data_IF_552124213769
#
_entry.id   IF_552124213769
#
_cell.length_a   1.000
_cell.length_b   1.000
_cell.length_c   1.000
_cell.angle_alpha   90.00
_cell.angle_beta   90.00
_cell.angle_gamma   90.00
#
_symmetry.space_group_name_H-M   'P 1'
#
loop_
_entity.id
_entity.type
_entity.pdbx_description
1 polymer ?
#
# COMPACT_ATOMS: atom_id res chain seq x y z
N UNK A 1 -49.31 -56.01 -10.44
CA UNK A 1 -48.56 -54.88 -11.88
C UNK A 1 -47.73 -54.13 -11.92
N UNK A 2 -46.35 -54.56 -11.90
CA UNK A 2 -45.34 -54.47 -12.57
C UNK A 2 -44.84 -52.75 -11.54
N UNK A 3 -43.89 -53.37 -10.66
CA UNK A 3 -42.45 -52.49 -10.93
C UNK A 3 -42.02 -51.71 -11.06
N UNK A 4 -42.04 -50.07 -10.61
CA UNK A 4 -41.29 -49.21 -11.24
C UNK A 4 -40.02 -48.72 -10.11
N UNK A 5 -38.98 -49.66 -10.10
CA UNK A 5 -37.80 -49.39 -9.43
C UNK A 5 -37.45 -47.91 -10.83
N UNK A 6 -37.68 -46.64 -10.35
CA UNK A 6 -36.79 -45.73 -10.71
C UNK A 6 -35.27 -45.73 -10.76
N UNK A 7 -34.19 -46.56 -11.20
CA UNK A 7 -33.26 -46.66 -11.43
C UNK A 7 -32.74 -44.70 -11.22
N UNK A 8 -32.68 -44.07 -10.54
CA UNK A 8 -31.54 -42.40 -10.82
C UNK A 8 -30.59 -43.06 -11.07
N UNK A 9 -29.99 -42.96 -12.23
CA UNK A 9 -28.43 -42.46 -12.60
C UNK A 9 -28.43 -41.13 -11.97
N UNK A 10 -27.70 -40.62 -11.02
CA UNK A 10 -26.74 -39.71 -10.31
C UNK A 10 -25.49 -39.58 -11.43
N UNK A 11 -26.17 -38.50 -11.97
CA UNK A 11 -25.26 -37.86 -12.94
C UNK A 11 -24.07 -37.22 -11.83
N UNK A 12 -22.99 -38.05 -11.69
CA UNK A 12 -22.16 -37.49 -10.76
C UNK A 12 -20.77 -36.84 -11.53
N UNK A 13 -20.48 -36.14 -11.44
CA UNK A 13 -18.78 -35.24 -12.49
C UNK A 13 -18.27 -36.02 -11.70
N UNK A 14 -17.64 -36.85 -13.34
CA UNK A 14 -16.04 -37.94 -12.84
C UNK A 14 -15.21 -37.41 -12.21
N UNK A 15 -14.88 -37.45 -11.27
CA UNK A 15 -14.03 -37.00 -9.88
C UNK A 15 -12.64 -36.61 -10.76
N UNK A 16 -12.28 -37.27 -12.06
CA UNK A 16 -11.27 -37.32 -12.58
C UNK A 16 -11.25 -35.97 -13.14
N UNK A 17 -11.93 -35.40 -13.40
CA UNK A 17 -11.87 -33.52 -13.97
C UNK A 17 -11.56 -32.83 -12.75
N UNK A 18 -11.72 -32.89 -11.73
CA UNK A 18 -11.52 -32.46 -10.61
C UNK A 18 -9.75 -32.80 -10.17
N UNK A 19 -9.65 -34.29 -10.26
CA UNK A 19 -8.11 -34.11 -9.97
C UNK A 19 -7.05 -33.75 -11.29
N UNK A 20 -7.53 -34.33 -12.68
CA UNK A 20 -7.00 -33.15 -13.84
C UNK A 20 -6.79 -31.90 -13.30
N UNK A 21 -7.66 -30.89 -12.76
CA UNK A 21 -7.94 -29.85 -12.59
C UNK A 21 -7.28 -28.64 -11.61
N UNK A 22 -6.79 -29.58 -10.03
CA UNK A 22 -6.22 -29.88 -9.21
C UNK A 22 -4.46 -30.01 -9.84
N UNK A 23 -4.01 -30.93 -10.28
CA UNK A 23 -2.81 -31.23 -10.65
C UNK A 23 -2.54 -29.57 -11.48
N UNK A 24 -3.02 -29.25 -12.57
CA UNK A 24 -3.11 -27.98 -13.06
C UNK A 24 -2.47 -26.80 -12.49
N UNK A 25 -3.73 -26.97 -11.10
CA UNK A 25 -3.08 -25.67 -10.26
C UNK A 25 -2.22 -26.16 -9.51
N UNK A 26 -1.65 -26.92 -9.03
CA UNK A 26 -0.21 -27.51 -8.81
C UNK A 26 0.82 -27.04 -9.35
N UNK A 27 0.91 -27.65 -10.88
CA UNK A 27 1.86 -27.13 -11.54
C UNK A 27 1.98 -25.63 -11.84
N UNK A 28 0.74 -25.04 -11.77
CA UNK A 28 0.51 -23.35 -11.85
C UNK A 28 1.12 -22.57 -10.82
N UNK A 29 0.92 -23.04 -8.98
CA UNK A 29 1.64 -22.73 -8.57
C UNK A 29 2.99 -22.56 -8.54
N UNK A 30 3.82 -23.82 -8.92
CA UNK A 30 4.89 -24.04 -8.88
C UNK A 30 5.58 -23.34 -9.70
N UNK A 31 5.47 -22.71 -10.68
CA UNK A 31 5.73 -21.80 -12.09
C UNK A 31 5.36 -20.68 -11.27
N UNK A 32 4.46 -20.07 -10.32
CA UNK A 32 4.50 -18.87 -9.97
C UNK A 32 5.34 -19.11 -9.00
N UNK A 33 5.94 -19.47 -7.86
CA UNK A 33 7.27 -19.57 -6.92
C UNK A 33 8.21 -19.49 -7.86
N UNK A 34 8.64 -20.36 -8.91
CA UNK A 34 9.52 -20.44 -9.81
C UNK A 34 9.73 -18.86 -10.67
N UNK A 35 9.03 -18.49 -11.08
CA UNK A 35 9.20 -16.87 -11.14
C UNK A 35 9.17 -15.75 -10.58
N UNK A 36 8.95 -16.01 -9.08
CA UNK A 36 8.79 -15.45 -8.39
C UNK A 36 10.50 -14.90 -7.51
N UNK A 37 11.29 -16.32 -8.19
CA UNK A 37 12.64 -16.39 -7.80
C UNK A 37 13.67 -15.92 -8.41
N UNK A 38 12.89 -15.70 -9.91
CA UNK A 38 13.67 -14.71 -10.90
C UNK A 38 13.47 -13.67 -11.26
N UNK A 39 14.45 -12.94 -11.26
CA UNK A 39 14.66 -11.26 -11.05
C UNK A 39 14.34 -10.66 -12.45
N UNK A 40 12.71 -10.75 -12.49
CA UNK A 40 12.82 -10.41 -14.02
C UNK A 40 12.44 -8.28 -13.87
N UNK A 41 12.76 -8.22 -12.71
CA UNK A 41 12.87 -6.73 -12.21
C UNK A 41 11.08 -6.21 -11.89
N UNK A 42 10.53 -4.74 -12.93
CA UNK A 42 9.40 -4.39 -12.85
C UNK A 42 8.16 -5.21 -13.16
N UNK A 43 8.65 -5.98 -14.15
CA UNK A 43 7.81 -6.96 -14.80
C UNK A 43 7.20 -8.15 -13.82
N UNK A 44 8.15 -8.56 -12.68
CA UNK A 44 7.99 -9.93 -12.20
C UNK A 44 6.05 -9.63 -10.85
N UNK A 45 5.88 -8.66 -10.75
CA UNK A 45 4.71 -8.22 -10.30
C UNK A 45 3.02 -8.49 -11.38
N UNK A 46 3.12 -8.24 -12.75
CA UNK A 46 2.13 -7.94 -13.35
C UNK A 46 2.72 -9.37 -13.99
N UNK A 47 3.42 -10.43 -14.24
CA UNK A 47 3.77 -11.91 -14.59
C UNK A 47 2.93 -12.96 -13.27
N UNK A 48 3.44 -12.43 -12.10
CA UNK A 48 2.94 -12.79 -10.79
C UNK A 48 0.87 -12.93 -10.86
N UNK A 49 0.69 -11.39 -11.24
CA UNK A 49 -0.58 -11.18 -11.19
C UNK A 49 -1.22 -11.55 -12.03
N UNK A 50 -0.80 -11.70 -13.25
CA UNK A 50 -1.49 -12.53 -14.64
C UNK A 50 -1.63 -14.33 -14.11
N UNK A 51 -0.35 -14.91 -13.76
CA UNK A 51 -0.77 -15.85 -13.57
C UNK A 51 -1.23 -16.80 -12.46
N UNK A 52 -1.36 -15.86 -11.20
CA UNK A 52 -2.27 -15.36 -10.41
C UNK A 52 -3.60 -15.36 -10.50
N UNK A 53 -4.16 -14.72 -11.38
CA UNK A 53 -5.68 -14.55 -11.88
C UNK A 53 -6.06 -15.53 -13.03
N UNK A 54 -5.43 -15.93 -14.05
CA UNK A 54 -5.24 -17.78 -14.17
C UNK A 54 -5.55 -18.51 -13.15
N UNK A 55 -5.36 -18.84 -12.87
CA UNK A 55 -5.25 -19.83 -11.13
C UNK A 55 -6.81 -19.57 -10.72
N UNK A 56 -6.85 -18.37 -10.27
CA UNK A 56 -8.19 -17.97 -9.43
C UNK A 56 -9.05 -18.37 -10.79
N UNK A 57 -9.32 -18.03 -11.81
CA UNK A 57 -9.94 -18.86 -13.15
C UNK A 57 -10.18 -20.03 -13.26
N UNK A 58 -9.19 -21.21 -12.95
CA UNK A 58 -9.37 -22.47 -13.00
C UNK A 58 -10.01 -22.73 -11.93
N UNK A 59 -10.21 -22.10 -10.66
CA UNK A 59 -10.63 -22.54 -9.57
C UNK A 59 -12.05 -22.17 -9.45
N UNK A 60 -12.07 -20.90 -9.80
CA UNK A 60 -13.79 -20.66 -10.32
C UNK A 60 -14.28 -21.10 -11.36
N UNK A 61 -14.18 -21.35 -12.33
CA UNK A 61 -14.93 -22.33 -13.23
C UNK A 61 -14.84 -23.70 -12.57
N UNK A 62 -14.06 -24.34 -12.06
CA UNK A 62 -14.40 -25.89 -11.88
C UNK A 62 -14.68 -26.29 -10.72
N UNK A 63 -13.71 -25.63 -9.75
CA UNK A 63 -13.76 -26.42 -8.22
C UNK A 63 -15.55 -25.63 -7.37
N UNK A 64 -15.64 -24.15 -8.31
CA UNK A 64 -16.78 -23.30 -7.79
C UNK A 64 -18.18 -23.70 -8.93
N UNK A 65 -17.86 -24.88 -9.44
CA UNK A 65 -18.70 -25.46 -10.26
C UNK A 65 -19.58 -24.27 -11.15
N UNK A 66 -18.66 -23.25 -11.45
CA UNK A 66 -19.63 -22.55 -12.38
C UNK A 66 -20.01 -22.31 -13.44
N UNK A 67 -19.09 -23.54 -14.14
CA UNK A 67 -19.49 -24.00 -15.72
C UNK A 67 -20.71 -24.53 -15.68
N UNK A 68 -21.01 -25.94 -14.59
CA UNK A 68 -21.95 -26.57 -14.43
C UNK A 68 -23.17 -26.37 -14.28
N UNK A 69 -23.22 -25.81 -12.76
CA UNK A 69 -24.15 -25.35 -12.36
C UNK A 69 -25.64 -23.88 -13.17
N UNK A 70 -26.38 -22.82 -12.44
CA UNK A 70 -27.04 -22.03 -13.10
C UNK A 70 -26.14 -20.97 -14.06
N UNK A 71 -26.65 -20.53 -14.89
CA UNK A 71 -26.31 -19.39 -15.63
C UNK A 71 -26.66 -17.92 -14.47
N UNK A 72 -26.86 -18.15 -13.56
CA UNK A 72 -27.04 -16.63 -12.68
C UNK A 72 -25.70 -16.52 -12.10
N UNK A 73 -25.49 -17.58 -11.11
CA UNK A 73 -24.36 -17.36 -10.07
C UNK A 73 -23.13 -16.87 -11.46
N UNK A 74 -22.39 -17.55 -12.85
CA UNK A 74 -21.14 -16.86 -13.57
C UNK A 74 -21.50 -15.40 -13.69
N UNK A 75 -23.28 -15.36 -13.99
CA UNK A 75 -23.12 -13.25 -13.86
C UNK A 75 -22.90 -12.92 -12.80
N UNK A 76 -23.49 -13.13 -11.83
CA UNK A 76 -23.06 -12.30 -10.40
C UNK A 76 -21.71 -12.42 -10.04
N UNK A 77 -21.26 -13.60 -9.91
CA UNK A 77 -19.41 -13.55 -9.98
C UNK A 77 -18.78 -13.08 -11.25
N UNK A 78 -19.06 -12.89 -12.33
CA UNK A 78 -18.38 -12.11 -13.30
C UNK A 78 -19.18 -10.11 -12.99
N UNK A 79 -19.78 -10.12 -12.33
CA UNK A 79 -20.20 -9.03 -11.53
C UNK A 79 -18.80 -8.04 -10.86
N UNK A 80 -18.75 -9.11 -10.05
CA UNK A 80 -18.20 -8.63 -8.51
C UNK A 80 -16.62 -8.90 -9.00
N UNK A 81 -15.94 -9.81 -10.09
CA UNK A 81 -14.78 -9.33 -10.80
C UNK A 81 -14.54 -8.36 -11.24
N UNK A 82 -15.83 -8.33 -12.21
CA UNK A 82 -15.15 -6.23 -12.96
C UNK A 82 -15.64 -5.37 -12.05
N UNK A 83 -16.00 -5.19 -10.76
CA UNK A 83 -16.21 -4.51 -9.69
C UNK A 83 -14.85 -4.71 -8.78
N UNK A 84 -13.65 -5.54 -8.56
CA UNK A 84 -12.90 -6.16 -8.08
C UNK A 84 -11.93 -5.01 -8.87
N UNK A 85 -11.50 -5.72 -10.23
CA UNK A 85 -10.69 -5.08 -11.47
C UNK A 85 -11.16 -3.61 -10.95
N UNK A 86 -12.06 -2.78 -11.79
CA UNK A 86 -12.52 -1.49 -11.49
C UNK A 86 -11.77 -1.05 -10.16
N UNK A 87 -11.86 -1.72 -8.94
CA UNK A 87 -11.61 -1.38 -7.58
C UNK A 87 -9.61 -1.47 -7.60
N UNK A 88 -9.26 -2.17 -8.06
CA UNK A 88 -7.69 -2.42 -8.20
C UNK A 88 -6.96 -0.94 -9.07
N UNK A 89 -7.94 -1.13 -10.42
CA UNK A 89 -7.27 -0.07 -11.31
C UNK A 89 -7.55 1.73 -10.78
N UNK A 90 -8.38 1.56 -9.75
CA UNK A 90 -9.07 2.91 -9.49
C UNK A 90 -7.85 3.20 -8.00
N UNK A 91 -7.50 2.51 -7.40
CA UNK A 91 -6.82 2.10 -6.24
C UNK A 91 -5.23 2.21 -6.82
N UNK A 92 -4.62 1.56 -7.78
CA UNK A 92 -3.50 2.03 -8.87
C UNK A 92 -3.54 3.59 -9.21
N UNK A 93 -4.84 4.21 -10.03
CA UNK A 93 -4.68 5.30 -10.38
C UNK A 93 -4.19 6.25 -9.53
N UNK A 94 -5.28 5.80 -8.26
CA UNK A 94 -4.75 6.94 -6.98
C UNK A 94 -3.40 6.54 -6.33
N UNK A 95 -2.51 5.85 -5.87
CA UNK A 95 -1.34 5.68 -5.84
C UNK A 95 -0.89 6.31 -6.66
N UNK A 96 -0.84 6.15 -7.92
CA UNK A 96 0.40 6.86 -9.03
C UNK A 96 -0.20 7.97 -8.92
N UNK A 97 -1.02 8.56 -8.99
CA UNK A 97 -1.02 10.55 -8.61
C UNK A 97 -1.24 11.06 -7.53
N UNK A 98 -1.08 10.33 -6.02
CA UNK A 98 -1.16 10.57 -4.87
C UNK A 98 0.72 11.55 -5.02
N UNK A 99 1.47 11.49 -5.53
CA UNK A 99 2.97 11.85 -5.43
C UNK A 99 2.76 13.15 -6.01
N UNK A 100 2.03 13.13 -7.59
CA UNK A 100 1.63 14.65 -8.21
C UNK A 100 0.90 15.57 -7.38
N UNK A 101 0.56 15.13 -6.75
CA UNK A 101 -0.65 16.21 -5.91
C UNK A 101 0.11 16.77 -4.40
N UNK A 102 0.54 15.81 -3.86
CA UNK A 102 1.32 15.89 -2.58
C UNK A 102 2.81 16.64 -1.95
N UNK A 103 2.74 17.64 -1.94
CA UNK A 103 4.14 18.32 -2.02
C UNK A 103 4.46 18.49 -0.30
N UNK A 104 3.72 17.19 0.27
CA UNK A 104 4.20 17.03 1.64
C UNK A 104 5.56 16.73 2.39
N UNK A 105 6.47 16.89 1.99
CA UNK A 105 7.94 16.94 2.39
C UNK A 105 7.36 16.84 4.13
N UNK A 106 7.16 15.27 4.31
CA UNK A 106 7.24 15.10 5.30
C UNK A 106 8.28 15.87 6.91
N UNK A 107 8.07 16.82 7.17
CA UNK A 107 8.76 17.16 7.58
C UNK A 107 8.60 16.67 9.78
N UNK A 108 9.85 16.41 9.96
CA UNK A 108 9.73 15.88 11.52
C UNK A 108 8.79 16.85 12.36
N UNK A 109 7.93 15.40 12.76
CA UNK A 109 6.89 15.88 14.07
C UNK A 109 7.69 17.21 14.98
N UNK A 110 8.81 16.78 15.48
CA UNK A 110 10.02 17.68 16.22
C UNK A 110 11.03 17.76 15.67
N UNK A 111 11.51 18.55 14.52
CA UNK A 111 12.85 19.34 14.11
C UNK A 111 14.05 19.03 15.14
N UNK A 112 13.76 19.25 16.57
CA UNK A 112 14.60 19.04 17.10
C UNK A 112 15.09 17.96 17.44
N UNK A 113 14.66 16.85 17.28
CA UNK A 113 14.68 15.24 18.12
C UNK A 113 16.07 14.81 17.77
N UNK A 114 16.89 14.62 18.01
CA UNK A 114 17.80 13.71 18.50
C UNK A 114 18.45 12.83 17.19
N UNK A 115 16.78 12.35 16.86
CA UNK A 115 17.04 11.42 15.57
C UNK A 115 17.37 11.98 14.32
N UNK A 116 17.52 13.00 14.32
CA UNK A 116 17.51 13.86 12.80
C UNK A 116 18.77 14.54 12.72
N UNK A 117 19.34 14.79 13.75
CA UNK A 117 20.90 14.97 13.99
C UNK A 117 21.99 14.40 13.25
N UNK A 118 22.51 15.03 12.07
CA UNK A 118 23.42 13.81 11.05
C UNK A 118 24.97 13.75 12.19
N UNK A 119 24.87 14.53 13.36
CA UNK A 119 26.10 14.36 14.08
C UNK A 119 25.49 12.75 15.17
N UNK A 120 24.77 12.87 14.81
CA UNK A 120 24.59 12.16 16.65
C UNK A 120 24.98 10.05 16.45
N UNK A 121 25.17 9.80 15.20
CA UNK A 121 25.70 8.11 15.07
C UNK A 121 24.72 7.20 14.66
N UNK A 122 23.42 8.11 14.96
CA UNK A 122 22.27 7.14 14.77
C UNK A 122 22.22 7.03 12.85
N UNK A 123 21.25 5.78 12.64
CA UNK A 123 21.23 5.27 11.51
C UNK A 123 20.21 6.54 10.61
N UNK A 124 20.51 7.54 9.99
CA UNK A 124 19.89 8.87 9.65
C UNK A 124 19.19 7.53 8.20
N UNK A 125 17.88 7.10 8.45
CA UNK A 125 17.32 6.69 6.70
C UNK A 125 16.87 8.26 6.09
N UNK A 126 18.09 8.23 5.46
CA UNK A 126 17.80 9.63 4.74
C UNK A 126 16.48 9.50 3.40
N UNK A 127 15.09 9.47 3.51
CA UNK A 127 14.48 10.14 2.91
C UNK A 127 15.46 10.47 1.22
N UNK A 128 15.13 9.78 0.27
CA UNK A 128 15.74 10.59 -0.80
C UNK A 128 14.61 12.32 -1.26
N UNK A 129 15.26 13.23 -0.79
CA UNK A 129 14.90 14.70 -0.73
C UNK A 129 15.96 14.79 -2.19
N UNK A 130 15.46 14.53 -3.22
CA UNK A 130 16.37 14.97 -4.68
C UNK A 130 15.88 16.84 -4.34
N UNK A 131 16.04 17.57 -4.61
CA UNK A 131 15.85 18.68 -4.72
C UNK A 131 15.78 19.35 -5.99
N UNK A 132 14.20 19.73 -6.55
CA UNK A 132 14.64 20.33 -7.72
C UNK A 132 14.11 22.09 -7.08
N UNK A 133 15.30 23.08 -7.19
CA UNK A 133 15.38 24.23 -7.42
C UNK A 133 14.25 25.25 -7.43
N UNK A 134 13.67 25.81 -6.40
CA UNK A 134 13.84 27.10 -6.57
C UNK A 134 12.31 27.67 -7.62
N UNK A 135 11.55 28.30 -7.01
CA UNK A 135 10.19 29.21 -7.84
C UNK A 135 9.12 29.30 -6.66
N UNK A 136 9.49 30.02 -5.37
CA UNK A 136 8.35 31.24 -6.04
C UNK A 136 6.64 30.83 -5.62
N UNK A 137 5.97 31.10 -4.34
CA UNK A 137 5.76 32.18 -3.67
C UNK A 137 5.06 32.08 -2.45
N UNK A 138 5.46 32.71 -1.33
CA UNK A 138 4.88 32.59 -0.09
C UNK A 138 3.88 33.62 0.33
N UNK A 139 2.47 33.50 0.53
CA UNK A 139 1.44 34.47 0.78
C UNK A 139 1.25 34.18 2.66
N UNK A 140 2.01 34.57 3.21
CA UNK A 140 2.33 34.68 4.62
C UNK A 140 1.35 35.22 5.05
N UNK A 141 0.15 35.87 5.27
CA UNK A 141 -0.26 36.99 5.85
C UNK A 141 -2.03 36.78 6.29
N UNK A 142 -2.18 35.68 7.09
CA UNK A 142 -3.13 35.59 8.31
C UNK A 142 -2.96 35.18 9.68
N UNK A 143 -2.19 34.82 9.80
CA UNK A 143 -2.25 33.98 10.95
C UNK A 143 -0.62 33.93 11.61
N UNK A 144 -1.06 35.77 12.78
CA UNK A 144 -0.01 35.52 14.22
C UNK A 144 -0.12 36.65 15.24
N UNK A 145 -0.95 37.53 14.96
CA UNK A 145 -1.03 38.44 15.84
C UNK A 145 -1.51 38.44 17.08
N UNK A 146 -0.54 37.52 17.97
CA UNK A 146 -1.43 37.22 19.41
C UNK A 146 -0.18 36.43 20.52
N UNK A 147 1.04 37.27 20.18
CA UNK A 147 1.73 36.55 21.47
C UNK A 147 3.18 37.78 21.22
N UNK A 148 2.78 38.95 21.96
CA UNK A 148 3.40 40.08 22.19
C UNK A 148 3.22 40.53 23.49
N UNK A 149 2.62 40.03 24.10
CA UNK A 149 1.98 40.89 25.71
C UNK A 149 2.54 40.08 27.05
N UNK A 150 3.54 39.10 27.13
CA UNK A 150 3.41 38.67 28.64
C UNK A 150 5.26 38.37 29.18
N UNK A 151 6.15 39.47 28.34
CA UNK A 151 7.39 38.86 28.94
C UNK A 151 8.06 40.15 30.10
N UNK A 152 7.17 41.18 29.81
CA UNK A 152 7.25 42.55 30.69
C UNK A 152 7.74 42.14 32.25
N UNK A 153 7.09 41.00 32.81
CA UNK A 153 6.86 41.45 34.53
C UNK A 153 7.59 39.71 34.91
N UNK A 154 8.74 39.26 34.75
CA UNK A 154 9.35 38.47 35.92
C UNK A 154 10.34 39.06 35.46
N UNK A 155 10.48 39.57 36.82
CA UNK A 155 12.24 39.90 37.49
C UNK A 155 12.77 38.86 38.32
N UNK A 156 14.05 38.44 37.40
CA UNK A 156 14.98 37.94 38.19
C UNK A 156 16.13 38.49 38.07
N UNK A 157 16.73 38.53 39.68
CA UNK A 157 17.73 39.42 40.62
C UNK A 157 18.89 38.45 40.15
N UNK A 158 19.75 38.25 39.45
CA UNK A 158 21.26 37.65 39.56
C UNK A 158 22.41 38.41 39.90
N UNK A 159 23.26 38.09 40.78
CA UNK A 159 24.37 39.17 41.13
C UNK A 159 25.70 39.09 40.30
N UNK A 160 25.88 39.03 39.47
CA UNK A 160 27.17 38.16 38.34
C UNK A 160 27.45 39.54 37.80
N UNK A 161 26.84 41.22 38.06
CA UNK A 161 27.76 42.12 37.25
C UNK A 161 28.66 43.05 37.90
N UNK A 162 28.83 42.34 39.16
CA UNK A 162 29.88 43.48 40.54
C UNK A 162 31.30 43.49 40.16
N UNK A 163 31.73 43.06 39.25
CA UNK A 163 33.45 42.36 39.14
C UNK A 163 33.78 42.70 37.76
N UNK A 164 33.25 44.05 37.25
CA UNK A 164 34.35 44.57 36.27
C UNK A 164 34.34 45.72 36.31
N UNK A 165 34.58 46.60 37.47
CA UNK A 165 34.95 48.19 37.05
C UNK A 165 35.96 48.62 38.70
N UNK A 166 37.04 47.75 38.51
CA UNK A 166 38.31 47.87 39.37
C UNK A 166 39.21 47.59 38.88
N UNK A 167 39.54 48.27 37.25
CA UNK A 167 41.02 48.07 37.25
C UNK A 167 41.12 49.17 35.82
N UNK A 168 41.45 50.41 35.90
CA UNK A 168 41.72 51.31 35.16
C UNK A 168 42.60 52.35 35.49
N UNK A 169 43.85 52.62 35.29
CA UNK A 169 44.46 53.37 35.96
C UNK A 169 44.05 55.20 35.10
#
# INVERSE_FOLDING_TARGET
>A
MANRAQEHSDHITPLRIYLSVGLALFILTALTVTISKIHLGPWNAIVALGIASFKGLLVALFFMHLLYDKKIYMIIVSVALVMLAILIALTMADILRRGDINGYEAVPIRREAKIYDPNTGLPLKQGHAESPAATGEHDTASISTRHAVDDSLAGNPNPEGMKRQATGK
#
